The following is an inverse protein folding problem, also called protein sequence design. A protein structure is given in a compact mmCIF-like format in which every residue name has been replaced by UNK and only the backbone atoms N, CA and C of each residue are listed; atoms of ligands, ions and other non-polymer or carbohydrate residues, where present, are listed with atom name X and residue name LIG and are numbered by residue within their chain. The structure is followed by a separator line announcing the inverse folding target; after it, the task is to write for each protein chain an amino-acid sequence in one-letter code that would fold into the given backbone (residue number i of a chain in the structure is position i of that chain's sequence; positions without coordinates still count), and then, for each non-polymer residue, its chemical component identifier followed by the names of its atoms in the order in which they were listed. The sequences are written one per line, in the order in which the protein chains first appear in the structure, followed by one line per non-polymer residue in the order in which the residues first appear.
data_IF_881373648453
#
_entry.id   IF_881373648453
#
_cell.length_a   1.000
_cell.length_b   1.000
_cell.length_c   1.000
_cell.angle_alpha   90.00
_cell.angle_beta   90.00
_cell.angle_gamma   90.00
#
_symmetry.space_group_name_H-M   'P 1'
#
loop_
_entity.id
_entity.type
_entity.pdbx_description
1 polymer ?
#
# COMPACT_ATOMS: atom_id res chain seq x y z
N UNK A 1 -3.07 12.64 -2.65
CA UNK A 1 -2.52 11.66 -3.41
C UNK A 1 -0.94 11.55 -3.44
N UNK A 2 -0.05 12.34 -3.58
CA UNK A 2 1.79 12.10 -3.08
C UNK A 2 2.42 11.50 -1.80
N UNK A 3 1.34 12.07 -0.93
CA UNK A 3 1.55 11.59 0.81
C UNK A 3 1.10 9.87 0.62
N UNK A 4 -0.14 9.40 0.30
CA UNK A 4 -0.81 8.37 0.12
C UNK A 4 0.37 7.05 -0.51
N UNK A 5 1.37 7.47 -1.31
CA UNK A 5 2.83 6.84 -1.99
C UNK A 5 3.60 6.41 -0.83
N UNK A 6 3.45 6.73 -0.02
CA UNK A 6 4.53 5.88 1.30
C UNK A 6 3.86 4.50 1.54
N UNK A 7 2.73 4.36 1.87
CA UNK A 7 2.53 3.00 2.33
C UNK A 7 1.32 2.41 1.64
N UNK A 8 1.43 1.95 0.72
CA UNK A 8 0.87 1.57 -0.48
C UNK A 8 0.84 0.09 -0.40
N UNK A 9 2.40 -0.23 -0.39
CA UNK A 9 2.64 -1.23 -1.03
C UNK A 9 2.09 -2.49 0.30
N UNK A 10 1.99 -1.49 1.48
CA UNK A 10 1.62 -2.65 2.93
C UNK A 10 0.59 -2.24 2.99
N UNK A 11 -0.56 -1.20 2.52
CA UNK A 11 -2.11 -1.02 2.30
C UNK A 11 -2.52 -2.04 2.49
N UNK A 12 -3.81 -1.83 3.56
CA UNK A 12 -5.09 -2.98 3.81
C UNK A 12 -4.08 -4.15 4.74
N UNK A 13 -2.79 -3.25 5.11
CA UNK A 13 -2.57 -4.47 6.19
C UNK A 13 -1.73 -5.41 5.72
N UNK A 14 -0.88 -4.82 4.48
CA UNK A 14 -0.08 -6.24 3.51
C UNK A 14 -0.85 -7.19 2.21
N UNK A 15 -1.96 -6.13 2.15
CA UNK A 15 -3.03 -7.01 1.22
C UNK A 15 -2.21 -7.29 -0.30
N UNK A 16 -1.36 -5.98 -0.78
CA UNK A 16 -0.59 -6.42 -2.28
C UNK A 16 0.44 -6.86 -2.03
N UNK A 17 1.17 -7.49 -1.01
CA UNK A 17 2.31 -7.84 -0.79
C UNK A 17 1.10 -9.66 -0.51
N UNK A 18 0.34 -9.35 0.46
CA UNK A 18 0.00 -11.03 0.33
C UNK A 18 -0.59 -11.49 -0.79
N UNK A 19 -1.31 -10.71 -2.06
CA UNK A 19 -1.37 -11.07 -3.15
C UNK A 19 -0.22 -11.24 -4.02
N UNK A 20 0.98 -10.49 -3.93
CA UNK A 20 2.05 -10.75 -4.69
C UNK A 20 2.39 -12.46 -4.37
N UNK A 21 2.26 -12.81 -2.78
CA UNK A 21 2.38 -14.55 -2.71
C UNK A 21 1.75 -15.42 -3.42
N UNK A 22 0.49 -14.81 -2.85
CA UNK A 22 -0.37 -15.81 -3.58
C UNK A 22 -0.48 -16.19 -4.94
N UNK A 23 -0.29 -15.15 -5.73
CA UNK A 23 -0.43 -15.13 -7.86
C UNK A 23 1.52 -15.99 -7.97
N UNK A 24 2.43 -15.10 -7.37
CA UNK A 24 3.89 -16.10 -7.32
C UNK A 24 3.73 -17.47 -6.88
N UNK A 25 2.88 -18.18 -6.22
CA UNK A 25 3.44 -19.08 -5.11
C UNK A 25 4.62 -19.45 -4.39
N UNK A 26 4.98 -18.23 -4.09
CA UNK A 26 6.03 -17.84 -3.29
C UNK A 26 5.76 -17.08 -1.92
N UNK A 27 6.87 -17.28 -0.64
CA UNK A 27 6.38 -16.95 0.31
C UNK A 27 6.13 -15.28 0.57
N UNK A 28 5.23 -14.94 1.38
CA UNK A 28 4.89 -13.35 0.94
C UNK A 28 6.35 -12.84 1.62
N UNK A 29 6.38 -13.16 2.69
CA UNK A 29 7.29 -12.17 3.74
C UNK A 29 8.86 -11.87 3.50
N UNK A 30 9.36 -12.37 2.39
CA UNK A 30 10.64 -12.52 1.70
C UNK A 30 10.05 -11.03 0.98
N UNK A 31 9.28 -11.09 -0.07
CA UNK A 31 8.62 -9.87 -0.55
C UNK A 31 8.49 -8.25 0.36
N UNK A 32 7.70 -8.65 1.31
CA UNK A 32 7.64 -7.58 1.94
C UNK A 32 8.56 -6.81 2.56
N UNK A 33 9.45 -7.66 2.96
CA UNK A 33 11.17 -7.35 3.62
C UNK A 33 11.76 -6.60 2.47
N UNK A 34 11.75 -7.04 1.44
CA UNK A 34 12.26 -6.00 -0.08
C UNK A 34 11.63 -4.94 -0.65
N UNK A 35 10.41 -5.09 -0.44
CA UNK A 35 9.46 -3.62 -0.42
C UNK A 35 9.94 -2.97 0.54
N UNK A 36 9.79 -2.89 1.87
CA UNK A 36 10.28 -2.00 2.43
C UNK A 36 11.51 -1.37 2.57
N UNK A 37 12.65 -2.39 1.85
CA UNK A 37 13.79 -1.66 1.67
C UNK A 37 13.66 -1.08 0.85
N UNK A 38 13.06 -1.16 -0.29
CA UNK A 38 12.51 -0.28 -1.69
C UNK A 38 12.00 0.80 -1.66
N UNK A 39 10.58 1.29 -0.69
CA UNK A 39 10.14 2.25 -0.72
C UNK A 39 10.51 2.58 0.88
N UNK A 40 11.40 2.43 1.63
CA UNK A 40 11.54 3.54 2.55
C UNK A 40 12.44 4.82 2.19
N UNK A 41 13.42 4.30 1.05
CA UNK A 41 14.01 5.28 0.45
C UNK A 41 13.04 6.64 -0.42
N UNK A 42 12.26 6.13 -0.67
CA UNK A 42 11.25 6.84 -0.96
C UNK A 42 10.33 7.56 -0.47
N UNK A 43 9.77 6.76 0.81
CA UNK A 43 9.21 7.62 2.17
C UNK A 43 10.11 8.57 3.23
N UNK A 44 11.76 8.51 3.01
CA UNK A 44 12.44 9.60 3.48
C UNK A 44 11.87 11.07 2.19
N UNK A 45 11.97 10.70 0.85
CA UNK A 45 11.95 11.99 0.20
C UNK A 45 10.26 12.55 0.03
N UNK A 46 9.26 11.60 0.11
CA UNK A 46 8.15 12.29 0.33
C UNK A 46 7.48 13.67 1.08
N UNK A 47 8.35 13.34 2.26
CA UNK A 47 7.66 14.87 3.19
C UNK A 47 8.50 16.00 2.43
N UNK A 48 9.77 15.75 2.01
CA UNK A 48 10.22 16.96 1.58
C UNK A 48 9.34 17.64 0.54
N UNK A 49 8.73 16.18 -0.52
CA UNK A 49 8.16 16.72 -1.54
C UNK A 49 6.65 17.17 -1.24
N UNK A 50 6.18 16.82 -0.11
CA UNK A 50 4.78 17.78 0.32
C UNK A 50 4.82 18.93 0.48
N UNK A 51 5.89 19.42 1.50
CA UNK A 51 6.80 20.62 1.89
C UNK A 51 6.60 21.00 1.07
N UNK A 52 7.12 20.99 -0.37
CA UNK A 52 7.83 22.03 -1.49
C UNK A 52 6.36 21.89 -2.45
N UNK A 53 5.51 21.25 -2.22
CA UNK A 53 4.52 21.27 -2.92
C UNK A 53 3.37 22.48 -2.30
N UNK A 54 3.82 22.33 -0.72
CA UNK A 54 2.49 23.09 0.34
C UNK A 54 3.51 24.82 0.04
N UNK A 55 4.31 24.90 0.45
CA UNK A 55 5.15 26.30 0.72
C UNK A 55 6.19 26.79 -0.09
N UNK A 56 6.70 25.63 -1.27
CA UNK A 56 7.87 25.99 -2.25
C UNK A 56 9.12 25.66 -1.50
N UNK A 57 10.05 26.88 -2.11
CA UNK A 57 11.15 26.70 -1.63
C UNK A 57 11.56 26.99 0.03
N UNK A 58 10.45 28.01 0.12
CA UNK A 58 10.65 28.45 1.24
C UNK A 58 10.28 27.47 2.33
N UNK A 59 9.00 27.00 1.85
CA UNK A 59 8.41 25.89 3.40
C UNK A 59 9.93 24.77 3.60
N UNK A 60 10.49 24.25 2.23
CA UNK A 60 11.35 23.21 2.18
C UNK A 60 12.76 24.03 3.37
N UNK A 61 12.82 25.47 3.15
CA UNK A 61 14.32 25.85 3.74
C UNK A 61 13.74 25.84 5.45
N UNK A 62 12.35 26.57 5.75
CA UNK A 62 12.26 26.19 6.93
C UNK A 62 11.72 25.00 7.84
N UNK A 63 10.92 23.86 6.84
CA UNK A 63 10.57 22.70 7.53
C UNK A 63 11.47 21.53 7.17
N UNK A 64 12.47 21.33 6.84
CA UNK A 64 13.56 20.35 6.28
C UNK A 64 14.27 19.90 7.21
N UNK A 65 13.79 20.08 8.56
CA UNK A 65 14.60 19.56 9.96
C UNK A 65 13.16 18.37 9.80
N UNK A 66 11.65 19.16 9.99
CA UNK A 66 10.90 18.51 10.35
C UNK A 66 10.39 17.05 9.41
N UNK A 67 10.96 17.81 8.27
CA UNK A 67 10.94 16.71 6.84
C UNK A 67 11.72 15.33 7.16
N UNK A 68 12.70 16.07 7.13
CA UNK A 68 13.77 14.68 7.74
C UNK A 68 13.27 13.64 8.73
N UNK A 69 13.05 14.14 9.86
CA UNK A 69 12.84 13.72 11.25
C UNK A 69 11.69 12.34 10.65
N UNK A 70 10.63 13.52 9.93
CA UNK A 70 9.27 12.37 9.90
C UNK A 70 10.00 11.35 8.60
N UNK A 71 10.69 11.60 7.58
CA UNK A 71 10.71 10.63 6.78
C UNK A 71 11.73 9.52 7.23
N UNK A 72 12.78 10.21 7.76
CA UNK A 72 14.10 8.93 8.19
C UNK A 72 13.25 8.33 9.53
N UNK A 73 12.42 8.37 10.24
CA UNK A 73 11.62 7.69 11.60
C UNK A 73 10.63 6.65 10.39
N UNK A 74 9.89 7.12 9.72
CA UNK A 74 9.00 6.71 8.81
C UNK A 74 9.85 5.39 7.86
N UNK A 75 10.61 5.64 7.53
CA UNK A 75 11.53 4.82 6.38
C UNK A 75 12.27 3.93 7.14
N UNK A 76 13.01 4.53 8.79
CA UNK A 76 13.71 3.58 9.33
C UNK A 76 12.49 1.73 9.93
N UNK A 77 11.41 2.72 10.19
CA UNK A 77 10.37 2.01 11.16
C UNK A 77 10.23 0.79 10.10
N UNK A 78 9.67 1.11 8.64
CA UNK A 78 9.66 0.28 7.75
C UNK A 78 10.43 -0.33 7.74
N UNK A 79 11.56 -0.43 7.29
CA UNK A 79 12.92 -1.15 7.15
C UNK A 79 12.59 -2.52 8.05
N UNK A 80 12.87 -1.94 9.51
CA UNK A 80 12.88 -2.96 10.69
C UNK A 80 11.64 -3.74 10.75
N UNK A 81 10.39 -3.27 10.03
CA UNK A 81 8.94 -3.45 10.86
C UNK A 81 8.80 -4.82 9.55
N UNK A 82 9.53 -4.43 8.28
CA UNK A 82 8.99 -5.02 6.73
C UNK A 82 9.80 -6.87 7.26
N UNK A 83 11.05 -6.94 7.50
CA UNK A 83 11.29 -8.07 8.15
C UNK A 83 10.79 -9.19 8.92
N UNK A 84 9.89 -8.59 9.72
CA UNK A 84 9.29 -9.07 11.20
C UNK A 84 7.92 -8.92 10.49
N UNK A 85 7.45 -8.49 9.85
CA UNK A 85 6.13 -8.39 9.73
C UNK A 85 5.54 -7.57 8.86
N UNK A 86 5.26 -7.84 7.33
CA UNK A 86 5.28 -6.84 6.49
C UNK A 86 3.90 -6.08 6.53
N UNK A 87 2.58 -7.13 7.52
CA UNK A 87 1.35 -6.46 7.45
C UNK A 87 0.94 -5.32 8.77
N UNK A 88 1.92 -4.98 9.80
CA UNK A 88 1.91 -4.17 10.64
C UNK A 88 3.16 -2.87 10.33
N UNK A 89 3.57 -2.99 9.25
CA UNK A 89 4.58 -2.18 8.99
C UNK A 89 4.73 -0.78 8.65
N UNK A 90 3.65 -0.25 8.21
CA UNK A 90 3.08 0.97 7.82
C UNK A 90 2.43 1.20 8.96
N UNK A 91 1.43 0.43 9.93
CA UNK A 91 1.07 1.03 10.87
C UNK A 91 2.38 1.59 12.03
N UNK A 92 2.71 0.68 12.15
CA UNK A 92 4.02 0.72 12.69
C UNK A 92 4.95 2.17 12.69
N UNK A 93 5.59 2.40 11.24
CA UNK A 93 5.67 3.43 10.73
C UNK A 93 5.22 4.62 10.79
N UNK A 94 3.86 4.72 10.55
CA UNK A 94 3.11 5.89 10.61
C UNK A 94 3.08 6.49 12.52
N UNK A 95 3.08 5.71 13.33
CA UNK A 95 3.07 5.36 14.75
C UNK A 95 4.39 5.77 15.17
N UNK A 96 5.36 5.81 14.83
CA UNK A 96 6.65 5.86 15.36
C UNK A 96 6.93 7.31 14.83
N UNK A 97 6.95 7.00 13.32
CA UNK A 97 6.70 8.52 12.48
C UNK A 97 6.11 9.84 13.37
N UNK A 98 4.94 9.79 13.72
CA UNK A 98 4.05 10.76 14.84
C UNK A 98 4.41 10.64 15.68
N UNK A 99 5.23 9.57 16.86
CA UNK A 99 5.24 10.46 18.21
C UNK A 99 6.90 11.06 17.71
N UNK A 100 7.91 10.22 17.12
CA UNK A 100 9.19 11.13 16.59
C UNK A 100 8.99 12.28 16.38
N UNK A 101 7.86 12.58 15.42
CA UNK A 101 7.80 14.13 15.01
C UNK A 101 7.12 15.29 16.11
N UNK A 102 6.08 14.70 16.63
CA UNK A 102 6.06 15.49 18.12
C UNK A 102 6.67 15.42 19.07
N UNK A 103 7.68 14.63 19.29
CA UNK A 103 8.66 14.86 20.53
C UNK A 103 9.44 16.11 19.74
N UNK A 104 9.88 15.91 18.41
CA UNK A 104 11.35 16.48 17.67
C UNK A 104 10.49 18.16 17.56
N UNK A 105 8.83 18.92 17.40
CA UNK A 105 8.18 19.52 17.47
C UNK A 105 8.30 20.25 19.19
N UNK A 106 8.67 19.40 19.90
CA UNK A 106 8.48 19.77 21.57
C UNK A 106 9.87 20.91 21.78
N UNK A 107 10.89 20.47 21.16
CA UNK A 107 12.56 20.74 21.23
C UNK A 107 12.63 21.64 20.06
N UNK A 108 11.46 21.80 18.92
CA UNK A 108 12.20 22.55 17.65
C UNK A 108 10.81 23.12 16.94
N UNK A 109 10.59 24.55 16.91
CA UNK A 109 9.67 25.07 15.98
C UNK A 109 10.35 25.79 14.83
N UNK A 110 9.37 26.17 14.15
CA UNK A 110 9.91 26.57 12.70
C UNK A 110 9.88 28.69 12.69
N UNK A 111 10.11 28.89 12.46
CA UNK A 111 11.01 30.50 12.96
C UNK A 111 9.83 31.14 12.27
N UNK A 112 9.03 30.90 11.54
CA UNK A 112 7.94 31.23 11.05
C UNK A 112 6.26 30.28 10.99
N UNK A 113 5.78 31.03 11.70
CA UNK A 113 4.02 30.23 11.44
C UNK A 113 3.38 30.73 10.36
N UNK A 114 3.00 29.94 9.43
CA UNK A 114 2.08 30.18 8.28
C UNK A 114 0.80 29.93 9.18
N UNK A 115 0.01 31.22 9.22
CA UNK A 115 -1.67 31.42 9.78
C UNK A 115 -2.28 30.18 9.33
N UNK A 116 -2.60 28.85 9.97
CA UNK A 116 -3.18 27.49 9.39
C UNK A 116 -4.34 27.71 9.23
N UNK A 117 -5.04 27.57 7.57
CA UNK A 117 -5.99 27.39 7.18
C UNK A 117 -5.87 25.94 7.90
N UNK A 118 -7.02 25.27 8.82
CA UNK A 118 -6.49 23.89 8.71
C UNK A 118 -7.07 22.67 8.02
N UNK A 119 -5.60 22.34 7.49
CA UNK A 119 -5.51 20.95 6.48
C UNK A 119 -6.10 19.76 6.63
N UNK A 120 -7.25 19.63 6.47
CA UNK A 120 -8.41 17.80 6.69
C UNK A 120 -8.04 17.07 6.35
N UNK A 121 -6.76 16.70 7.30
CA UNK A 121 -6.62 14.81 7.55
C UNK A 121 -7.89 14.36 7.30
N UNK A 122 -8.89 13.71 6.68
CA UNK A 122 -10.12 12.62 6.61
C UNK A 122 -10.96 12.74 5.40
N UNK A 123 -10.47 11.25 4.96
CA UNK A 123 -10.74 10.55 3.35
C UNK A 123 -12.60 10.83 3.83
N UNK A 124 -13.26 11.08 4.67
CA UNK A 124 -14.65 10.83 3.88
C UNK A 124 -15.80 12.31 3.90
N UNK A 125 -16.28 12.34 2.90
CA UNK A 125 -16.52 13.82 1.91
C UNK A 125 -17.80 13.20 1.36
N UNK A 126 -18.69 12.17 1.83
CA UNK A 126 -19.99 12.16 1.61
C UNK A 126 -21.21 12.99 2.01
N UNK A 127 -20.72 13.78 2.87
CA UNK A 127 -21.81 15.10 3.18
C UNK A 127 -21.11 16.53 3.30
N UNK A 128 -21.23 17.12 1.72
CA UNK A 128 -20.96 18.96 1.64
C UNK A 128 -21.92 19.38 2.53
N UNK A 129 -22.65 19.19 3.49
CA UNK A 129 -23.00 19.93 4.44
C UNK A 129 -22.66 19.80 5.99
N UNK A 130 -21.13 18.62 5.81
CA UNK A 130 -20.32 18.24 7.37
C UNK A 130 -19.99 20.10 7.53
N UNK A 131 -20.47 20.98 7.59
CA UNK A 131 -20.03 22.40 7.81
C UNK A 131 -19.46 21.63 9.84
N UNK A 132 -18.18 21.96 9.59
CA UNK A 132 -17.77 21.52 10.92
C UNK A 132 -18.14 22.74 11.91
N UNK A 133 -18.71 22.71 12.93
CA UNK A 133 -19.27 23.26 13.98
C UNK A 133 -18.20 23.46 14.32
N UNK A 134 -17.53 24.42 14.49
CA UNK A 134 -16.48 25.01 15.72
C UNK A 134 -16.79 24.41 16.62
N UNK A 135 -15.36 23.76 17.24
CA UNK A 135 -15.41 22.84 18.33
C UNK A 135 -15.43 23.70 19.41
N UNK A 136 -15.58 23.30 20.70
CA UNK A 136 -16.75 24.04 21.44
C UNK A 136 -15.77 24.98 22.29
N UNK A 137 -16.01 25.76 22.62
CA UNK A 137 -14.79 27.27 23.19
C UNK A 137 -14.01 26.36 23.91
N UNK A 138 -13.87 25.78 24.87
CA UNK A 138 -13.15 24.82 25.64
C UNK A 138 -12.16 23.62 24.99
N UNK A 139 -12.68 23.52 23.73
CA UNK A 139 -11.93 22.39 23.82
C UNK A 139 -12.07 21.21 23.56
N UNK A 140 -11.80 20.34 22.99
CA UNK A 140 -12.40 18.21 23.25
C UNK A 140 -12.35 17.74 24.64
N UNK A 141 -13.25 17.38 25.14
CA UNK A 141 -12.79 16.88 26.33
C UNK A 141 -11.93 15.53 26.49
N UNK A 142 -11.85 15.00 27.56
CA UNK A 142 -10.72 14.00 27.51
C UNK A 142 -10.77 12.49 27.36
N UNK A 143 -12.46 12.76 27.03
CA UNK A 143 -13.46 11.47 26.49
C UNK A 143 -13.63 11.20 25.38
N UNK A 144 -13.67 12.46 25.01
CA UNK A 144 -14.16 12.90 23.44
C UNK A 144 -12.62 12.69 22.60
N UNK A 145 -11.27 12.85 22.73
CA UNK A 145 -10.20 12.24 22.85
C UNK A 145 -10.12 11.25 22.50
N UNK A 146 -10.18 10.47 23.74
CA UNK A 146 -9.97 8.89 23.78
C UNK A 146 -11.30 8.18 22.58
N UNK A 147 -12.39 8.80 22.71
CA UNK A 147 -13.69 8.40 21.59
C UNK A 147 -13.12 8.66 20.73
N UNK A 148 -12.32 9.43 19.80
CA UNK A 148 -12.12 10.05 18.26
C UNK A 148 -10.86 8.70 18.04
N UNK A 149 -9.90 8.53 19.23
CA UNK A 149 -8.53 7.40 18.81
C UNK A 149 -9.41 5.60 18.66
N UNK A 150 -10.51 5.27 19.71
CA UNK A 150 -10.73 4.00 19.30
C UNK A 150 -10.80 3.31 18.24
N UNK A 151 -11.45 3.63 17.37
CA UNK A 151 -11.29 3.26 16.26
C UNK A 151 -10.04 2.58 15.71
N UNK A 152 -9.30 3.18 15.91
CA UNK A 152 -7.84 2.94 15.31
C UNK A 152 -6.70 2.30 16.27
N UNK A 153 -8.01 2.24 18.01
CA UNK A 153 -7.09 1.68 18.78
C UNK A 153 -7.40 0.22 18.68
N UNK A 154 -9.10 -0.52 18.05
CA UNK A 154 -9.46 -1.48 17.89
C UNK A 154 -8.13 -2.23 16.84
N UNK A 155 -8.31 -1.60 15.54
CA UNK A 155 -7.24 -2.10 14.46
C UNK A 155 -6.40 -2.17 15.00
N UNK A 156 -5.39 -1.59 15.95
CA UNK A 156 -4.10 -2.02 16.28
C UNK A 156 -4.09 -3.03 17.43
N UNK A 157 -4.93 -3.07 18.79
CA UNK A 157 -5.51 -4.14 19.45
C UNK A 157 -5.28 -5.81 18.50
N UNK A 158 -6.74 -5.84 17.99
CA UNK A 158 -7.13 -7.29 17.22
C UNK A 158 -6.35 -7.63 16.17
N UNK A 159 -5.25 -6.59 15.46
CA UNK A 159 -4.46 -6.99 14.44
C UNK A 159 -3.23 -7.57 15.22
N UNK A 160 -2.61 -6.82 16.01
CA UNK A 160 -1.72 -7.43 16.81
C UNK A 160 -2.03 -8.66 18.14
N UNK A 161 -2.96 -8.76 18.47
CA UNK A 161 -3.40 -10.23 19.13
C UNK A 161 -3.38 -11.30 18.42
N UNK A 162 -4.25 -10.92 16.84
CA UNK A 162 -4.20 -12.42 15.88
C UNK A 162 -2.86 -12.75 15.34
N UNK A 163 -1.80 -11.97 15.47
CA UNK A 163 -0.60 -11.98 15.06
C UNK A 163 0.27 -12.85 15.91
N UNK A 164 -0.15 -13.39 17.40
CA UNK A 164 0.34 -14.32 18.02
C UNK A 164 0.44 -15.30 17.57
N UNK A 165 1.90 -16.02 17.90
CA UNK A 165 1.88 -17.38 17.21
C UNK A 165 0.94 -18.49 17.19
N UNK A 166 0.66 -18.78 18.38
CA UNK A 166 -0.61 -19.63 18.64
C UNK A 166 -2.13 -19.56 18.47
N UNK A 167 -2.44 -18.23 18.61
CA UNK A 167 -3.49 -17.56 18.14
C UNK A 167 -3.56 -17.69 16.24
N UNK A 168 -2.64 -17.43 15.81
CA UNK A 168 -2.45 -17.35 14.13
C UNK A 168 -2.37 -18.80 13.83
N UNK A 169 -1.89 -19.69 14.01
CA UNK A 169 -1.74 -21.17 13.77
C UNK A 169 -3.04 -21.30 13.72
N UNK A 170 -3.43 -21.31 14.85
CA UNK A 170 -4.99 -21.87 15.82
C UNK A 170 -6.14 -21.42 14.11
N UNK A 171 -6.47 -19.72 14.02
CA UNK A 171 -7.02 -19.47 12.74
C UNK A 171 -7.09 -19.76 11.74
N UNK A 172 -5.38 -19.77 11.33
CA UNK A 172 -4.86 -20.28 9.76
C UNK A 172 -5.38 -22.07 9.62
N UNK A 173 -5.23 -22.29 10.92
CA UNK A 173 -5.91 -24.05 10.56
C UNK A 173 -7.55 -24.24 10.18
N UNK A 174 -8.47 -23.19 10.27
CA UNK A 174 -9.77 -23.00 10.30
C UNK A 174 -9.78 -21.92 8.84
N UNK A 175 -9.02 -22.39 8.16
CA UNK A 175 -8.92 -22.09 6.59
C UNK A 175 -9.69 -22.91 5.31
N UNK A 176 -10.43 -22.64 4.78
CA UNK A 176 -11.10 -23.39 3.85
C UNK A 176 -10.61 -23.41 2.67
N UNK A 177 -10.34 -24.98 2.06
CA UNK A 177 -9.69 -24.84 0.74
C UNK A 177 -10.71 -25.58 -0.35
N UNK A 178 -11.33 -24.68 -0.93
CA UNK A 178 -11.96 -24.94 -1.88
C UNK A 178 -11.72 -24.96 -3.04
N UNK A 179 -12.09 -26.29 -3.58
CA UNK A 179 -11.42 -27.05 -5.07
C UNK A 179 -12.55 -26.15 -5.83
N UNK A 180 -12.42 -25.90 -6.91
CA UNK A 180 -12.99 -25.41 -7.80
C UNK A 180 -13.17 -26.22 -8.75
N UNK A 181 -14.67 -26.60 -9.48
CA UNK A 181 -14.95 -28.14 -9.97
C UNK A 181 -14.14 -27.80 -11.72
N UNK A 182 -13.79 -28.79 -12.44
CA UNK A 182 -13.24 -28.72 -13.55
C UNK A 182 -12.04 -27.91 -13.89
N UNK A 183 -10.93 -27.76 -12.51
CA UNK A 183 -9.29 -27.36 -12.82
C UNK A 183 -8.80 -28.41 -13.10
N UNK A 184 -8.79 -29.55 -13.47
CA UNK A 184 -7.48 -30.40 -13.47
C UNK A 184 -6.43 -30.07 -14.18
N UNK A 185 -6.05 -29.04 -14.41
CA UNK A 185 -4.79 -28.82 -14.88
C UNK A 185 -3.99 -29.44 -14.94
N UNK A 186 -2.62 -29.66 -16.04
CA UNK A 186 -1.12 -30.66 -16.24
C UNK A 186 -0.02 -29.28 -16.48
N UNK A 187 0.85 -29.67 -16.13
CA UNK A 187 1.91 -28.90 -16.61
C UNK A 187 2.46 -29.69 -17.62
N UNK A 188 3.63 -29.00 -18.53
CA UNK A 188 4.21 -29.69 -19.10
C UNK A 188 4.76 -31.21 -19.13
N UNK A 189 4.93 -31.52 -18.31
CA UNK A 189 5.40 -32.51 -17.64
C UNK A 189 4.39 -33.93 -17.03
N UNK A 190 3.58 -33.28 -17.89
CA UNK A 190 1.88 -34.41 -17.01
C UNK A 190 1.60 -34.28 -15.88
N UNK A 191 2.18 -33.74 -14.61
CA UNK A 191 1.77 -33.52 -13.15
C UNK A 191 0.74 -32.84 -13.20
N UNK A 192 -0.09 -32.95 -12.43
CA UNK A 192 -0.96 -32.37 -11.91
C UNK A 192 -1.11 -30.78 -11.35
N UNK A 193 -1.43 -29.61 -11.86
CA UNK A 193 -0.66 -28.41 -11.08
C UNK A 193 -1.78 -28.31 -10.04
N UNK A 194 -1.66 -28.12 -8.66
CA UNK A 194 -2.74 -27.68 -7.27
C UNK A 194 -3.44 -26.45 -7.91
N UNK A 195 -4.64 -26.27 -8.10
CA UNK A 195 -5.08 -25.14 -8.30
C UNK A 195 -6.24 -24.92 -7.33
N UNK A 196 -5.44 -24.55 -5.96
CA UNK A 196 -6.53 -24.43 -4.40
C UNK A 196 -5.90 -22.73 -4.21
N UNK A 197 -7.52 -22.45 -4.19
CA UNK A 197 -7.46 -21.02 -3.03
C UNK A 197 -7.37 -21.21 -1.62
N UNK A 198 -6.36 -21.06 -1.48
CA UNK A 198 -6.59 -21.19 0.23
C UNK A 198 -7.65 -19.67 0.93
N UNK A 199 -8.76 -19.82 1.44
CA UNK A 199 -9.50 -18.72 2.06
C UNK A 199 -9.45 -18.68 3.40
N UNK A 200 -8.05 -18.42 4.50
CA UNK A 200 -7.99 -18.00 5.74
C UNK A 200 -9.03 -16.73 6.33
N UNK A 201 -10.38 -17.13 6.14
CA UNK A 201 -11.28 -15.97 6.56
C UNK A 201 -11.34 -15.81 8.22
N UNK A 202 -10.95 -16.18 8.69
CA UNK A 202 -10.51 -16.12 10.19
C UNK A 202 -9.54 -14.83 10.77
N UNK A 203 -8.60 -15.43 9.88
CA UNK A 203 -7.10 -14.45 10.18
C UNK A 203 -6.90 -12.98 9.12
N UNK A 204 -8.38 -13.22 7.78
CA UNK A 204 -8.18 -12.69 6.95
C UNK A 204 -7.88 -11.18 7.06
N UNK A 205 -7.72 -10.10 6.93
CA UNK A 205 -7.35 -8.51 7.23
C UNK A 205 -8.42 -8.36 6.93
N UNK A 206 -9.41 -8.50 6.36
CA UNK A 206 -10.93 -8.16 6.16
C UNK A 206 -11.89 -8.63 7.20
N UNK A 207 -11.89 -9.62 7.61
CA UNK A 207 -13.11 -10.15 8.94
C UNK A 207 -12.27 -9.08 10.16
N UNK A 208 -10.89 -8.94 10.40
CA UNK A 208 -10.36 -8.39 11.41
C UNK A 208 -10.44 -6.86 11.22
N UNK A 209 -10.85 -6.03 10.31
CA UNK A 209 -11.13 -4.66 10.03
C UNK A 209 -12.29 -5.00 10.36
N UNK A 210 -13.56 -5.72 9.61
CA UNK A 210 -14.81 -5.55 9.84
C UNK A 210 -15.43 -6.24 11.67
N UNK A 211 -14.66 -6.67 12.44
CA UNK A 211 -14.74 -6.91 13.76
C UNK A 211 -14.70 -5.44 14.56
N UNK A 212 -13.28 -4.89 14.30
CA UNK A 212 -12.61 -3.64 14.65
C UNK A 212 -14.12 -2.54 14.38
N UNK A 213 -14.70 -2.68 13.22
CA UNK A 213 -15.62 -1.87 12.72
C UNK A 213 -16.81 -2.18 14.06
N UNK A 214 -17.10 -3.14 14.06
CA UNK A 214 -18.48 -3.85 15.04
C UNK A 214 -18.06 -3.75 15.73
N UNK A 215 -17.10 -3.68 16.82
CA UNK A 215 -16.55 -2.49 17.84
C UNK A 215 -16.70 -1.08 17.92
N UNK A 216 -16.09 -0.91 17.22
CA UNK A 216 -16.10 1.12 16.89
C UNK A 216 -17.50 1.39 17.25
N UNK A 217 -18.71 0.50 16.40
CA UNK A 217 -20.41 1.12 16.04
C UNK A 217 -20.77 0.96 17.55
N UNK A 218 -20.53 -0.15 18.25
CA UNK A 218 -21.12 -0.27 19.67
C UNK A 218 -20.60 0.34 20.55
N UNK A 219 -19.07 1.17 20.66
CA UNK A 219 -18.60 2.28 21.45
C UNK A 219 -19.21 3.50 21.08
N UNK A 220 -19.18 3.62 19.70
CA UNK A 220 -19.78 5.18 19.41
C UNK A 220 -21.32 5.10 19.35
N UNK A 221 -22.20 4.06 19.36
CA UNK A 221 -23.63 3.79 19.28
C UNK A 221 -24.18 4.20 18.09
N UNK A 222 -23.25 4.12 16.69
CA UNK A 222 -23.44 4.45 15.66
C UNK A 222 -24.29 3.01 14.78
N UNK A 223 -24.94 3.44 13.82
CA UNK A 223 -25.75 1.98 12.85
C UNK A 223 -24.69 1.18 11.97
N UNK A 224 -24.27 0.07 12.27
CA UNK A 224 -23.08 -0.14 11.58
C UNK A 224 -23.39 -0.54 10.57
N UNK A 225 -25.09 -1.13 10.17
CA UNK A 225 -25.68 -1.92 8.88
C UNK A 225 -25.54 -1.39 7.89
N UNK A 226 -26.42 0.30 8.22
CA UNK A 226 -26.18 1.58 7.22
C UNK A 226 -25.06 1.83 6.61
N UNK A 227 -23.84 1.73 7.87
CA UNK A 227 -22.71 2.38 7.08
C UNK A 227 -22.22 0.99 6.33
N UNK A 228 -22.10 0.07 6.69
CA UNK A 228 -21.58 -1.30 6.21
C UNK A 228 -22.52 -1.21 4.48
N UNK A 229 -23.50 -1.05 4.35
CA UNK A 229 -24.17 -1.18 2.89
C UNK A 229 -24.07 0.21 2.28
N UNK A 230 -23.75 1.38 2.84
CA UNK A 230 -23.19 2.45 2.34
C UNK A 230 -21.79 1.85 1.48
N UNK A 231 -21.26 1.56 2.38
CA UNK A 231 -19.79 1.24 1.63
C UNK A 231 -19.67 -0.14 0.73
N UNK A 232 -20.63 -0.68 1.00
CA UNK A 232 -20.35 -1.90 0.17
C UNK A 232 -21.20 -1.46 -1.46
N UNK A 233 -22.16 -0.56 -1.15
CA UNK A 233 -22.63 0.01 -2.69
C UNK A 233 -21.76 1.27 -3.67
N UNK A 234 -20.99 1.71 -2.47
CA UNK A 234 -20.13 2.95 -2.94
C UNK A 234 -19.04 1.88 -3.57
N UNK A 235 -18.36 0.95 -3.35
CA UNK A 235 -17.07 -0.05 -3.81
C UNK A 235 -17.63 -1.00 -4.43
N UNK A 236 -19.25 -1.17 -4.61
CA UNK A 236 -19.54 -2.24 -5.55
C UNK A 236 -18.98 -2.11 -6.53
N UNK A 237 -18.55 -1.84 -8.05
CA UNK A 237 -17.62 -1.80 -8.98
C UNK A 237 -16.76 -2.33 -9.03
N UNK A 238 -15.84 -1.57 -8.00
CA UNK A 238 -14.49 -1.47 -7.44
C UNK A 238 -14.29 -3.37 -7.11
N UNK A 239 -15.40 -3.39 -6.60
CA UNK A 239 -15.14 -5.18 -5.76
C UNK A 239 -15.05 -5.95 -7.35
N UNK A 240 -16.15 -5.65 -8.01
CA UNK A 240 -16.19 -6.72 -9.46
C UNK A 240 -14.70 -6.60 -10.09
N UNK A 241 -14.69 -5.22 -9.95
CA UNK A 241 -13.35 -4.97 -11.28
C UNK A 241 -11.99 -5.73 -10.22
N UNK A 242 -11.70 -5.79 -9.35
CA UNK A 242 -10.49 -6.42 -8.60
C UNK A 242 -10.70 -8.22 -8.29
N UNK A 243 -12.05 -8.56 -8.27
CA UNK A 243 -12.50 -10.23 -8.59
C UNK A 243 -12.69 -10.91 -9.99
N UNK A 244 -12.46 -9.74 -11.11
CA UNK A 244 -12.45 -9.83 -12.15
C UNK A 244 -10.75 -10.06 -12.47
N UNK A 245 -10.05 -9.09 -12.19
CA UNK A 245 -8.65 -9.03 -12.31
C UNK A 245 -7.98 -9.89 -11.73
N UNK A 246 -8.11 -10.70 -10.36
CA UNK A 246 -7.93 -11.85 -9.96
C UNK A 246 -7.70 -13.27 -10.70
N UNK A 247 -9.28 -13.34 -11.59
CA UNK A 247 -9.82 -14.40 -11.88
C UNK A 247 -8.93 -14.57 -13.16
N UNK A 248 -8.40 -12.95 -14.24
CA UNK A 248 -7.96 -13.07 -15.66
C UNK A 248 -6.33 -13.45 -14.95
N UNK A 249 -5.79 -12.89 -14.05
CA UNK A 249 -4.61 -13.31 -13.48
C UNK A 249 -3.96 -14.60 -13.51
N UNK A 250 -5.44 -15.69 -12.53
CA UNK A 250 -4.72 -16.80 -12.44
C UNK A 250 -5.14 -17.69 -14.15
N UNK A 251 -5.98 -17.04 -14.84
CA UNK A 251 -6.06 -17.99 -16.24
C UNK A 251 -5.32 -17.05 -17.10
N UNK A 252 -4.36 -16.07 -16.87
CA UNK A 252 -3.16 -15.79 -17.65
C UNK A 252 -2.08 -16.59 -17.17
N UNK A 253 -1.68 -16.57 -15.78
CA UNK A 253 -0.62 -17.80 -15.49
C UNK A 253 -1.22 -19.25 -15.36
N UNK A 254 -2.12 -19.66 -15.57
CA UNK A 254 -2.24 -21.29 -16.30
C UNK A 254 -2.62 -20.98 -17.62
N UNK A 255 -2.99 -20.16 -18.71
CA UNK A 255 -2.33 -20.53 -19.11
C UNK A 255 -1.07 -20.08 -19.67
N UNK A 256 -0.04 -19.89 -19.46
CA UNK A 256 1.41 -20.03 -20.15
C UNK A 256 1.62 -18.03 -20.59
N UNK A 257 0.51 -17.15 -20.77
CA UNK A 257 0.80 -16.14 -21.30
C UNK A 257 1.81 -15.56 -20.40
N UNK A 258 1.82 -15.75 -19.27
CA UNK A 258 2.33 -15.16 -17.78
C UNK A 258 4.13 -15.34 -18.49
N UNK A 259 3.99 -16.38 -18.20
CA UNK A 259 5.45 -17.34 -18.36
C UNK A 259 6.06 -16.66 -19.92
N UNK A 260 5.22 -16.48 -20.76
CA UNK A 260 5.82 -16.06 -22.06
C UNK A 260 6.26 -14.71 -21.92
N UNK A 261 5.57 -13.65 -21.37
CA UNK A 261 5.60 -12.41 -21.27
C UNK A 261 6.96 -11.74 -20.54
N UNK A 262 7.25 -12.89 -19.33
CA UNK A 262 8.73 -13.18 -18.33
C UNK A 262 9.58 -13.50 -18.91
N UNK A 263 9.73 -14.38 -20.17
CA UNK A 263 10.61 -15.09 -20.88
C UNK A 263 10.91 -13.65 -21.51
N UNK A 264 10.51 -13.56 -22.76
CA UNK A 264 10.19 -11.80 -23.65
C UNK A 264 11.18 -10.45 -23.04
N UNK A 265 10.43 -10.73 -21.73
CA UNK A 265 10.97 -9.55 -21.05
C UNK A 265 12.76 -9.33 -20.27
N UNK A 266 12.75 -10.65 -20.31
CA UNK A 266 14.20 -11.39 -19.60
C UNK A 266 14.89 -11.11 -20.81
N UNK A 267 14.97 -10.98 -21.96
CA UNK A 267 15.57 -10.36 -23.26
C UNK A 267 16.01 -9.32 -22.78
N UNK A 268 15.43 -8.34 -22.00
CA UNK A 268 16.35 -7.31 -21.82
C UNK A 268 17.85 -7.29 -21.19
N UNK A 269 18.26 -8.36 -20.48
CA UNK A 269 19.34 -8.81 -19.86
C UNK A 269 18.92 -8.42 -18.23
N UNK A 270 20.19 -7.76 -18.07
CA UNK A 270 20.41 -7.22 -16.39
C UNK A 270 19.82 -5.66 -16.22
N UNK A 271 19.37 -5.35 -17.41
CA UNK A 271 18.71 -3.49 -17.55
C UNK A 271 17.38 -3.99 -17.29
N UNK A 272 16.82 -5.47 -16.80
CA UNK A 272 15.52 -5.45 -16.61
C UNK A 272 15.23 -4.89 -15.38
N UNK A 273 15.97 -4.77 -14.53
CA UNK A 273 16.29 -4.47 -12.95
C UNK A 273 15.74 -3.21 -13.08
N UNK A 274 16.20 -2.65 -14.53
CA UNK A 274 15.81 -0.83 -14.34
C UNK A 274 14.09 -0.67 -14.66
N UNK A 275 14.08 -1.74 -15.62
CA UNK A 275 12.77 -1.61 -16.40
C UNK A 275 11.42 -2.48 -15.65
N UNK A 276 11.64 -2.93 -14.27
CA UNK A 276 11.07 -3.66 -13.66
C UNK A 276 9.94 -2.97 -12.80
N UNK A 277 10.63 -1.37 -11.99
CA UNK A 277 9.54 -0.93 -11.15
C UNK A 277 8.55 -0.16 -12.58
N UNK A 278 8.79 -0.09 -13.65
CA UNK A 278 8.15 0.60 -14.37
C UNK A 278 6.67 -0.29 -14.87
N UNK A 279 6.65 -1.69 -14.77
CA UNK A 279 5.88 -2.46 -15.00
C UNK A 279 5.13 -2.60 -14.28
N UNK A 280 5.22 -2.26 -12.93
CA UNK A 280 4.47 -1.93 -11.42
C UNK A 280 3.76 -0.75 -11.53
N UNK A 281 4.65 0.31 -11.85
CA UNK A 281 3.57 1.76 -12.07
C UNK A 281 3.10 1.45 -13.55
N UNK A 282 2.73 0.89 -14.31
CA UNK A 282 1.67 1.02 -15.22
C UNK A 282 0.91 -0.04 -14.52
N UNK A 283 0.78 -1.39 -13.98
CA UNK A 283 0.11 -1.98 -13.84
C UNK A 283 -1.02 -1.22 -12.55
N UNK A 284 -0.63 -0.30 -11.74
CA UNK A 284 -1.15 0.58 -10.55
C UNK A 284 -1.57 1.73 -11.35
N UNK A 285 -1.19 2.14 -12.19
CA UNK A 285 -1.72 3.29 -12.90
C UNK A 285 -2.98 3.31 -13.74
N UNK A 286 -3.29 1.92 -14.25
CA UNK A 286 -4.42 1.46 -14.95
C UNK A 286 -5.43 0.78 -13.90
N UNK A 287 -5.08 -0.38 -12.88
CA UNK A 287 -6.21 -0.92 -12.48
C UNK A 287 -6.14 -0.07 -10.82
N UNK A 288 -5.76 0.90 -10.43
CA UNK A 288 -5.84 1.93 -9.41
C UNK A 288 -5.04 1.10 -8.01
N UNK A 289 -5.18 -0.05 -7.71
CA UNK A 289 -4.47 -0.46 -7.01
C UNK A 289 -3.40 -1.55 -6.82
N UNK A 290 -2.27 -1.45 -6.19
CA UNK A 290 -1.24 -2.35 -6.08
C UNK A 290 -1.47 -3.74 -6.12
N UNK A 291 -2.61 -3.91 -5.26
CA UNK A 291 -3.32 -5.40 -5.10
C UNK A 291 -3.69 -5.97 -6.48
N UNK A 292 -4.41 -5.44 -7.55
CA UNK A 292 -4.73 -5.63 -8.66
C UNK A 292 -3.38 -5.52 -9.61
N UNK A 293 -2.59 -4.86 -9.36
CA UNK A 293 -1.36 -4.85 -10.11
C UNK A 293 -0.77 -6.02 -9.65
N UNK A 294 -0.45 -6.63 -9.14
CA UNK A 294 0.52 -7.59 -8.11
C UNK A 294 0.12 -9.05 -8.58
N UNK A 295 -1.59 -8.90 -8.72
CA UNK A 295 -2.02 -10.24 -9.24
C UNK A 295 -2.06 -10.46 -10.45
N UNK A 296 -1.87 -9.51 -11.41
CA UNK A 296 -1.75 -9.40 -13.03
C UNK A 296 -0.09 -9.44 -13.16
N UNK A 297 0.75 -9.05 -12.68
CA UNK A 297 2.03 -8.97 -12.65
C UNK A 297 3.12 -9.12 -12.28
N UNK A 298 3.10 -9.57 -11.06
CA UNK A 298 3.75 -10.27 -9.89
C UNK A 298 4.72 -11.16 -10.65
N UNK A 299 3.72 -12.47 -10.87
CA UNK A 299 3.99 -13.53 -11.50
C UNK A 299 4.78 -13.79 -12.98
N UNK A 300 4.40 -12.72 -13.85
CA UNK A 300 5.62 -12.28 -14.93
C UNK A 300 6.87 -12.01 -14.11
N UNK A 301 7.11 -11.13 -13.10
CA UNK A 301 8.13 -10.61 -12.99
C UNK A 301 9.18 -11.48 -12.08
N UNK A 302 8.60 -12.31 -11.37
CA UNK A 302 9.32 -13.61 -10.47
C UNK A 302 9.52 -14.56 -11.61
N UNK A 303 8.89 -14.37 -12.79
CA UNK A 303 9.70 -15.21 -14.57
C UNK A 303 10.55 -14.89 -14.83
N UNK A 304 10.56 -13.12 -15.12
CA UNK A 304 11.70 -12.93 -15.58
C UNK A 304 13.10 -12.78 -14.41
N UNK A 305 12.84 -12.83 -13.28
CA UNK A 305 13.75 -13.41 -11.92
C UNK A 305 14.19 -14.62 -12.86
N UNK A 306 13.80 -14.95 -12.35
CA UNK A 306 13.88 -16.81 -12.51
C UNK A 306 15.20 -17.01 -14.00
N UNK A 307 15.05 -16.19 -14.78
CA UNK A 307 15.35 -16.60 -16.15
C UNK A 307 16.84 -15.81 -16.00
N UNK A 308 16.78 -14.76 -15.03
CA UNK A 308 17.92 -13.75 -15.33
C UNK A 308 19.31 -14.44 -13.86
N UNK A 309 18.61 -15.46 -13.09
CA UNK A 309 19.08 -15.75 -12.21
C UNK A 309 19.17 -14.69 -11.16
N UNK A 310 18.14 -13.88 -10.94
CA UNK A 310 18.38 -12.92 -9.88
C UNK A 310 16.98 -13.34 -8.62
N UNK A 311 17.22 -12.76 -7.62
CA UNK A 311 16.12 -13.66 -6.22
C UNK A 311 14.98 -12.79 -7.07
N UNK A 312 13.46 -14.00 -7.13
CA UNK A 312 12.52 -13.49 -7.15
C UNK A 312 11.83 -12.04 -6.13
N UNK A 313 12.05 -11.92 -5.51
CA UNK A 313 11.99 -11.24 -4.36
C UNK A 313 12.07 -9.87 -4.62
N UNK A 314 13.26 -9.63 -5.42
CA UNK A 314 13.65 -7.99 -6.07
C UNK A 314 12.90 -7.81 -6.86
N UNK A 315 12.46 -8.27 -8.26
CA UNK A 315 11.22 -8.27 -8.99
C UNK A 315 9.96 -8.02 -8.54
N UNK A 316 9.52 -8.83 -7.87
CA UNK A 316 8.55 -9.04 -7.43
C UNK A 316 8.10 -8.16 -6.42
N UNK A 317 8.80 -7.52 -5.33
CA UNK A 317 8.78 -6.16 -5.11
C UNK A 317 9.00 -4.86 -5.30
N UNK A 318 9.75 -4.61 -7.10
CA UNK A 318 9.85 -3.85 -7.54
C UNK A 318 8.48 -3.66 -8.16
N UNK A 319 7.75 -5.04 -8.83
CA UNK A 319 6.48 -4.47 -8.96
C UNK A 319 5.44 -3.74 -8.04
N UNK A 320 5.31 -4.06 -6.47
CA UNK A 320 4.55 -3.41 -5.46
C UNK A 320 5.29 -2.07 -5.70
N UNK A 321 6.53 -1.96 -5.42
CA UNK A 321 7.17 -0.51 -4.90
C UNK A 321 7.09 0.67 -6.34
N UNK A 322 7.10 -0.09 -7.58
CA UNK A 322 6.83 0.64 -8.57
C UNK A 322 5.30 0.95 -8.90
N UNK A 323 4.39 0.28 -8.30
CA UNK A 323 3.27 0.43 -8.45
C UNK A 323 2.27 1.61 -7.39
N UNK A 324 3.32 1.44 -6.09
CA UNK A 324 3.05 2.72 -5.29
C UNK A 324 3.35 4.43 -5.76
N UNK A 325 3.97 4.00 -6.92
CA UNK A 325 4.76 5.26 -7.62
C UNK A 325 3.36 5.54 -8.56
N UNK A 326 2.45 4.83 -9.53
CA UNK A 326 1.54 4.83 -10.00
C UNK A 326 0.69 5.01 -9.70
N UNK A 327 0.24 4.59 -8.22
CA UNK A 327 -1.10 5.19 -7.34
C UNK A 327 -1.38 6.61 -7.62
N UNK A 328 -0.49 7.56 -7.82
CA UNK A 328 -0.55 9.17 -7.81
C UNK A 328 -1.76 9.48 -9.15
N UNK A 329 -1.25 8.51 -10.40
CA UNK A 329 -2.04 8.82 -11.81
C UNK A 329 -3.18 7.87 -12.07
N UNK A 330 -3.43 7.52 -11.00
CA UNK A 330 -4.66 6.34 -11.84
C UNK A 330 -5.71 7.18 -11.18
N UNK A 331 -6.38 6.92 -12.63
CA UNK A 331 -7.88 7.66 -12.88
C UNK A 331 -9.12 7.73 -11.68
N UNK A 332 -8.86 6.35 -11.07
CA UNK A 332 -9.76 6.43 -9.56
C UNK A 332 -9.50 7.26 -8.29
N UNK A 333 -8.08 7.32 -8.53
CA UNK A 333 -7.59 8.11 -7.21
C UNK A 333 -7.64 9.76 -7.31
N UNK A 334 -7.21 10.14 -9.03
CA UNK A 334 -7.71 11.43 -9.37
C UNK A 334 -8.85 11.87 -9.12
N UNK A 335 -9.74 10.79 -9.24
CA UNK A 335 -11.49 11.24 -9.41
C UNK A 335 -12.15 11.45 -7.81
N UNK A 336 -10.98 10.28 -6.59
CA UNK A 336 -11.17 10.31 -5.39
C UNK A 336 -10.61 11.59 -4.38
N UNK A 337 -9.37 11.92 -5.49
CA UNK A 337 -8.94 13.64 -5.10
C UNK A 337 -9.55 14.53 -5.10
N UNK A 338 -10.25 14.70 -6.82
CA UNK A 338 -11.01 16.10 -7.25
C UNK A 338 -11.75 16.03 -6.36
N UNK A 339 -12.87 14.92 -5.90
CA UNK A 339 -14.40 15.16 -5.26
C UNK A 339 -14.11 15.19 -3.78
N UNK A 340 -13.11 15.06 -3.03
CA UNK A 340 -13.10 15.38 -2.20
C UNK A 340 -12.59 16.68 -1.45
N UNK A 341 -11.81 17.53 -2.49
CA UNK A 341 -11.77 19.48 -2.85
C UNK A 341 -12.56 19.83 -3.56
N UNK A 342 -13.65 19.07 -3.67
CA UNK A 342 -14.91 20.01 -4.54
C UNK A 342 -14.41 20.37 -5.78
N UNK A 343 -13.89 19.70 -6.39
CA UNK A 343 -12.81 20.18 -7.85
C UNK A 343 -13.48 19.02 -8.94
N UNK A 344 -14.36 18.32 -8.55
CA UNK A 344 -15.18 17.22 -9.73
C UNK A 344 -14.87 17.86 -11.17
N UNK A 345 -14.03 17.20 -12.38
CA UNK A 345 -14.23 17.76 -13.32
C UNK A 345 -12.59 18.04 -13.61
N UNK A 346 -12.22 18.46 -12.96
CA UNK A 346 -10.34 19.30 -12.93
C UNK A 346 -9.30 17.94 -13.01
N UNK A 347 -9.94 16.63 -13.38
CA UNK A 347 -8.78 15.29 -12.67
C UNK A 347 -7.77 15.44 -13.86
N UNK A 348 -7.71 15.97 -15.08
CA UNK A 348 -6.53 16.23 -15.89
C UNK A 348 -5.99 17.14 -15.55
N UNK A 349 -6.79 18.49 -14.69
CA UNK A 349 -5.56 19.63 -13.92
C UNK A 349 -4.82 18.83 -12.69
N UNK A 350 -5.37 17.98 -11.95
CA UNK A 350 -4.71 17.54 -10.98
C UNK A 350 -3.77 16.81 -11.72
N UNK A 351 -3.88 15.74 -12.71
CA UNK A 351 -2.96 15.19 -13.50
C UNK A 351 -1.97 15.67 -13.51
N UNK A 352 -1.97 16.40 -14.55
CA UNK A 352 -0.56 17.02 -15.26
C UNK A 352 0.37 17.73 -13.96
N UNK A 353 -0.08 18.15 -13.08
CA UNK A 353 0.65 18.11 -11.51
C UNK A 353 1.09 17.21 -11.08
N UNK A 354 0.61 15.97 -10.98
CA UNK A 354 1.39 14.86 -10.08
C UNK A 354 2.37 14.12 -11.02
N UNK A 355 2.09 14.14 -12.41
CA UNK A 355 2.59 13.01 -13.20
C UNK A 355 4.32 13.42 -13.11
N UNK A 356 4.39 14.73 -13.13
CA UNK A 356 6.23 14.65 -13.29
C UNK A 356 6.88 14.11 -11.30
N UNK A 357 5.98 13.99 -10.67
CA UNK A 357 6.42 13.80 -9.31
C UNK A 357 6.35 12.20 -9.21
N UNK A 358 4.96 11.77 -10.07
CA UNK A 358 5.53 10.39 -10.48
C UNK A 358 6.33 9.41 -11.24
N UNK A 359 6.70 10.53 -11.78
CA UNK A 359 7.92 9.46 -12.75
C UNK A 359 9.08 9.92 -12.33
N UNK A 360 9.17 11.19 -11.08
CA UNK A 360 10.58 11.38 -10.61
C UNK A 360 10.93 10.39 -9.62
N UNK A 361 9.97 10.29 -8.92
CA UNK A 361 9.80 9.10 -8.02
C UNK A 361 10.12 7.55 -8.25
N UNK A 362 9.25 7.36 -9.48
CA UNK A 362 9.35 6.11 -10.16
C UNK A 362 11.02 5.93 -11.14
N UNK A 363 11.67 6.95 -10.98
CA UNK A 363 12.97 7.15 -11.85
C UNK A 363 14.23 6.69 -10.60
N UNK A 364 13.35 7.32 -9.62
CA UNK A 364 14.40 7.00 -8.22
C UNK A 364 14.45 6.08 -7.42
N UNK A 365 13.22 5.05 -7.58
CA UNK A 365 13.12 3.96 -7.32
C UNK A 365 13.66 2.77 -8.46
N UNK A 366 13.64 3.19 -9.98
CA UNK A 366 15.04 2.31 -11.02
C UNK A 366 15.65 2.08 -10.93
N UNK A 367 16.65 3.48 -10.48
CA UNK A 367 18.06 4.01 -10.28
C UNK A 367 18.27 2.37 -8.61
N UNK A 368 17.39 2.79 -7.63
CA UNK A 368 17.58 1.98 -6.48
C UNK A 368 17.31 0.16 -6.91
N UNK A 369 16.92 0.56 -8.06
CA UNK A 369 16.54 -1.73 -8.01
C UNK A 369 17.15 -2.09 -8.83
N UNK A 370 18.07 -1.13 -9.66
CA UNK A 370 18.78 -1.67 -10.45
C UNK A 370 20.30 -1.98 -9.87
N UNK A 371 20.38 -0.79 -8.85
CA UNK A 371 22.04 -0.83 -7.92
C UNK A 371 21.78 -2.22 -6.89
N UNK A 372 20.17 -2.45 -6.59
CA UNK A 372 19.95 -3.36 -5.99
C UNK A 372 20.12 -4.99 -6.68
N UNK A 373 20.16 -4.93 -7.82
CA UNK A 373 20.24 -5.77 -9.05
C UNK A 373 22.02 -6.24 -9.01
N UNK A 374 22.66 -5.43 -8.62
CA UNK A 374 24.32 -5.46 -8.73
C UNK A 374 24.83 -5.21 -7.33
N UNK A 375 26.31 -5.41 -7.73
CA UNK A 375 27.16 -5.89 -5.98
C UNK A 375 27.36 -4.68 -5.25
N UNK A 376 26.54 -3.19 -5.69
CA UNK A 376 26.79 -2.49 -4.45
C UNK A 376 25.40 -2.27 -3.81
N UNK A 377 24.32 -2.55 -4.36
CA UNK A 377 23.20 -2.72 -3.27
C UNK A 377 22.57 -4.04 -2.87
N UNK A 378 23.48 -5.38 -3.27
CA UNK A 378 22.91 -6.61 -3.71
C UNK A 378 22.64 -7.56 -2.24
N UNK A 379 23.34 -6.56 -0.99
CA UNK A 379 23.24 -7.07 0.19
C UNK A 379 21.99 -6.65 0.81
N UNK A 380 21.50 -5.71 0.25
CA UNK A 380 19.93 -4.86 0.69
C UNK A 380 19.27 -6.34 -0.02
N UNK A 381 19.21 -7.29 -1.12
CA UNK A 381 18.39 -8.73 -0.98
C UNK A 381 18.55 -9.42 -0.06
N UNK A 382 17.24 -9.53 -0.10
CA UNK A 382 17.00 -10.61 1.10
C UNK A 382 17.35 -12.04 0.73
#
# INVERSE_FOLDING_TARGET
LIANTAPVAFGGMGNPITILGSVTGLPAEPFGAMAGRQVAFVALVIPFVLVFVADGRRGLRQAWPAALVAGVSFGATQIVFSQFNYKLTDIAAALVSAVVLVAFGKVWKPVETVGALPTVAGGSVDDPAFVRTHGSPGGDSARDKVLAFLPYAYVIALFSVVQIPALKSALDGMAVKPVWPGMDLVNPAGKPVAVTYDLPWASHPGTLLFLAGLLTAVTLWTNPVRAYWATVRQFGWAIVTILAVFALAFVMQYSGQVQTLGVFLAGAGAFFAFLSPIVGWFGVAITGTDAGANALMAKLQTTAAGQLNIPPELFGAANSSGGVMGKMISPQNLAIGTAAVGLVGEEGTLFRKVIGWSAALLLLLCLIVFLQSTPILGWLVP
#
